data_IF_510519427957
#
_entry.id   IF_510519427957
#
_cell.length_a   1.000
_cell.length_b   1.000
_cell.length_c   1.000
_cell.angle_alpha   90.00
_cell.angle_beta   90.00
_cell.angle_gamma   90.00
#
_symmetry.space_group_name_H-M   'P 1'
#
loop_
_entity.id
_entity.type
_entity.pdbx_description
1 polymer ?
#
# COMPACT_ATOMS: atom_id res chain seq x y z
N UNK A 1 20.69 -22.29 14.31
CA UNK A 1 19.18 -22.48 14.75
C UNK A 1 18.59 -20.81 14.39
N UNK A 2 17.88 -20.65 13.34
CA UNK A 2 17.00 -19.70 13.40
C UNK A 2 15.83 -19.22 11.94
N UNK A 3 16.41 -20.46 10.79
CA UNK A 3 15.21 -20.01 9.79
C UNK A 3 14.27 -20.12 10.10
N UNK A 4 13.26 -20.66 11.00
CA UNK A 4 11.96 -20.46 10.92
C UNK A 4 11.66 -19.62 11.68
N UNK A 5 12.36 -18.32 12.53
CA UNK A 5 12.04 -17.23 12.89
C UNK A 5 11.92 -16.19 11.73
N UNK A 6 12.98 -16.51 10.73
CA UNK A 6 13.10 -15.64 9.59
C UNK A 6 12.13 -15.82 8.79
N UNK A 7 11.52 -16.99 8.14
CA UNK A 7 10.07 -17.59 7.37
C UNK A 7 9.23 -17.13 8.34
N UNK A 8 8.82 -17.08 9.58
CA UNK A 8 7.75 -16.79 10.19
C UNK A 8 7.86 -14.70 10.13
N UNK A 9 8.82 -14.17 9.95
CA UNK A 9 8.74 -12.30 9.81
C UNK A 9 8.83 -12.11 8.34
N UNK A 10 9.19 -13.20 7.49
CA UNK A 10 8.59 -13.05 5.80
C UNK A 10 7.37 -13.19 5.11
N UNK A 11 6.64 -14.47 6.19
CA UNK A 11 5.26 -14.41 5.95
C UNK A 11 4.54 -13.08 6.31
N UNK A 12 5.24 -12.58 7.76
CA UNK A 12 3.91 -12.05 8.42
C UNK A 12 4.22 -10.20 7.34
N UNK A 13 5.51 -10.10 6.64
CA UNK A 13 5.70 -8.99 6.05
C UNK A 13 4.63 -9.13 4.59
N UNK A 14 5.06 -10.47 4.12
CA UNK A 14 3.88 -10.26 2.85
C UNK A 14 2.60 -10.40 2.99
N UNK A 15 2.05 -10.77 3.96
CA UNK A 15 0.59 -10.87 4.52
C UNK A 15 0.03 -8.98 4.34
N UNK A 16 1.22 -8.65 5.52
CA UNK A 16 0.98 -7.09 5.41
C UNK A 16 1.53 -6.64 4.25
N UNK A 17 1.91 -7.09 3.48
CA UNK A 17 2.03 -6.24 2.00
C UNK A 17 0.70 -6.50 0.83
N UNK A 18 0.17 -7.58 1.03
CA UNK A 18 -1.16 -8.01 0.04
C UNK A 18 -2.20 -7.14 1.00
N UNK A 19 -2.39 -6.74 2.07
CA UNK A 19 -3.31 -5.49 3.01
C UNK A 19 -3.68 -4.94 2.26
N UNK A 20 -2.49 -4.00 2.82
CA UNK A 20 -1.48 -2.78 1.50
C UNK A 20 -2.35 -2.71 0.71
N UNK A 21 -1.96 -3.23 -0.43
CA UNK A 21 -1.76 -3.23 -1.51
C UNK A 21 -3.49 -3.15 -2.05
N UNK A 22 -4.49 -3.87 -1.05
CA UNK A 22 -5.77 -4.61 -0.95
C UNK A 22 -6.20 -2.96 -0.53
N UNK A 23 -6.01 -2.26 0.27
CA UNK A 23 -6.31 -0.93 0.98
C UNK A 23 -5.96 0.26 -0.29
N UNK A 24 -4.96 0.52 -0.82
CA UNK A 24 -4.57 1.31 -2.34
C UNK A 24 -5.84 0.86 -3.42
N UNK A 25 -5.98 -0.77 -3.92
CA UNK A 25 -6.62 -0.26 -4.93
C UNK A 25 -8.27 -0.25 -4.12
N UNK A 26 -8.73 -0.36 -3.12
CA UNK A 26 -9.78 -0.06 -2.37
C UNK A 26 -9.77 2.19 -2.68
N UNK A 27 -8.85 2.39 -2.04
CA UNK A 27 -8.86 4.13 -2.22
C UNK A 27 -8.41 4.45 -3.59
N UNK A 28 -7.88 3.89 -4.63
CA UNK A 28 -8.35 4.07 -5.91
C UNK A 28 -9.76 4.10 -6.72
N UNK A 29 -10.38 3.11 -6.15
CA UNK A 29 -12.10 3.04 -6.53
C UNK A 29 -12.66 4.12 -5.94
N UNK A 30 -12.31 4.74 -4.53
CA UNK A 30 -12.69 5.74 -3.14
C UNK A 30 -12.85 7.08 -4.51
N UNK A 31 -11.47 7.18 -5.01
CA UNK A 31 -11.21 8.33 -5.67
C UNK A 31 -11.89 8.49 -6.89
N UNK A 32 -11.61 7.25 -7.59
CA UNK A 32 -12.73 7.32 -8.90
C UNK A 32 -13.96 7.48 -9.11
N UNK A 33 -15.32 6.95 -7.91
CA UNK A 33 -16.05 7.02 -7.36
C UNK A 33 -16.44 8.87 -7.21
N UNK A 34 -15.51 9.03 -6.48
CA UNK A 34 -15.24 10.51 -6.00
C UNK A 34 -15.38 11.83 -7.13
N UNK A 35 -14.56 11.12 -8.21
CA UNK A 35 -14.24 11.90 -9.54
C UNK A 35 -15.76 11.52 -10.31
N UNK A 36 -16.05 10.64 -10.14
CA UNK A 36 -17.47 10.67 -11.35
C UNK A 36 -18.92 11.35 -10.85
N UNK A 37 -18.50 11.66 -9.28
CA UNK A 37 -19.32 12.38 -8.12
C UNK A 37 -18.87 13.67 -9.19
N UNK A 38 -19.33 14.83 -9.49
CA UNK A 38 -19.19 15.93 -9.87
C UNK A 38 -19.44 17.26 -8.69
N UNK A 39 -19.69 16.56 -7.31
CA UNK A 39 -19.72 17.43 -6.28
C UNK A 39 -18.23 18.05 -6.01
N UNK A 40 -18.05 19.24 -5.42
CA UNK A 40 -16.53 19.88 -5.62
C UNK A 40 -15.98 19.51 -4.18
N UNK A 41 -15.91 18.35 -3.69
CA UNK A 41 -15.06 18.00 -2.89
C UNK A 41 -13.61 17.86 -3.05
N UNK A 42 -13.19 19.06 -3.25
CA UNK A 42 -11.46 18.83 -3.39
C UNK A 42 -10.56 18.33 -2.45
N UNK A 43 -11.37 18.95 -1.35
CA UNK A 43 -10.46 18.63 -0.06
C UNK A 43 -10.41 17.19 0.59
N UNK A 44 -11.79 16.49 0.12
CA UNK A 44 -11.84 15.18 0.54
C UNK A 44 -10.86 14.46 -0.85
N UNK A 45 -10.84 14.58 -1.93
CA UNK A 45 -10.27 14.35 -3.34
C UNK A 45 -8.69 14.56 -2.46
N UNK A 46 -7.99 15.38 -2.31
CA UNK A 46 -6.36 15.52 -1.97
C UNK A 46 -6.47 15.09 -0.88
N UNK A 47 -7.36 14.84 0.29
CA UNK A 47 -6.92 14.06 1.40
C UNK A 47 -7.28 12.06 0.80
N UNK A 48 -7.53 12.26 -0.21
CA UNK A 48 -7.59 10.47 -0.46
C UNK A 48 -6.18 10.49 -1.23
N UNK A 49 -5.98 11.43 -2.12
CA UNK A 49 -4.85 11.11 -2.92
C UNK A 49 -3.56 11.44 -1.96
N UNK A 50 -3.47 11.96 -0.76
CA UNK A 50 -2.36 12.01 0.13
C UNK A 50 -2.34 10.63 0.68
N UNK A 51 -3.62 9.99 0.95
CA UNK A 51 -3.26 8.72 1.68
C UNK A 51 -3.38 7.70 0.84
N UNK A 52 -3.61 7.86 -0.61
CA UNK A 52 -2.45 6.66 -1.38
C UNK A 52 -1.40 6.96 -1.90
N UNK A 53 -0.47 7.87 -1.44
CA UNK A 53 0.45 8.31 -1.73
C UNK A 53 1.72 7.34 -0.47
N UNK A 54 0.72 7.68 0.52
CA UNK A 54 1.36 7.30 2.09
C UNK A 54 1.82 6.11 1.64
N UNK A 55 0.30 5.50 1.43
CA UNK A 55 -0.06 3.63 0.64
C UNK A 55 1.01 2.99 0.40
N UNK A 56 1.28 3.40 -1.10
CA UNK A 56 2.62 3.57 -2.07
C UNK A 56 3.72 3.65 -1.64
N UNK A 57 4.47 4.49 -0.53
CA UNK A 57 5.87 4.65 -0.13
C UNK A 57 5.73 3.59 0.92
N UNK A 58 4.49 3.16 1.78
CA UNK A 58 4.76 2.09 3.00
C UNK A 58 4.63 0.51 2.35
N UNK A 59 4.58 0.18 0.86
CA UNK A 59 4.04 -0.85 0.02
C UNK A 59 5.64 -0.93 -0.34
N UNK A 60 6.28 0.36 -0.73
CA UNK A 60 7.45 0.39 -1.22
C UNK A 60 8.65 0.17 -0.45
N UNK A 61 8.00 0.51 0.75
CA UNK A 61 8.79 0.44 1.75
C UNK A 61 8.81 -1.29 2.19
N UNK A 62 8.07 -1.95 2.25
CA UNK A 62 8.09 -3.06 2.29
C UNK A 62 8.35 -4.31 1.61
N UNK A 63 7.82 -3.76 -0.10
CA UNK A 63 8.68 -4.72 -1.23
C UNK A 63 10.50 -4.44 -1.01
N UNK A 64 11.08 -3.52 -0.94
CA UNK A 64 12.50 -3.43 -0.62
C UNK A 64 13.09 -4.07 0.71
N UNK A 65 11.81 -4.22 1.69
CA UNK A 65 12.80 -4.96 2.97
C UNK A 65 12.33 -6.53 2.50
N UNK A 66 11.55 -7.01 1.52
CA UNK A 66 11.24 -8.12 1.25
C UNK A 66 12.34 -9.09 -0.03
N UNK A 67 12.48 -7.87 -1.11
CA UNK A 67 13.59 -7.87 -2.19
C UNK A 67 14.19 -7.20 -1.93
N UNK A 68 15.51 -7.21 -0.98
CA UNK A 68 16.85 -6.90 -0.99
C UNK A 68 17.55 -6.77 -2.11
N UNK A 69 17.36 -7.51 -3.06
CA UNK A 69 18.35 -8.33 -4.31
C UNK A 69 18.03 -8.37 -5.45
N UNK A 70 16.86 -7.52 -6.08
CA UNK A 70 16.68 -7.09 -7.23
C UNK A 70 16.87 -5.79 -8.23
N UNK A 71 17.73 -4.56 -7.02
CA UNK A 71 17.66 -3.32 -7.47
C UNK A 71 19.31 -3.26 -7.58
N UNK A 72 19.84 -4.17 -8.22
CA UNK A 72 21.65 -3.77 -8.58
C UNK A 72 21.72 -3.73 -10.32
#
# INVERSE_FOLDING_TARGET
MNIATEMNSEEILRARLEVLRHEHRDLDEAIRALQERSTSDQFTMMRLKRQKLALKDRIALLEDQLTPDIIA
#
